data_IF_304682871856
#
_entry.id   IF_304682871856
#
_cell.length_a   1.000
_cell.length_b   1.000
_cell.length_c   1.000
_cell.angle_alpha   90.00
_cell.angle_beta   90.00
_cell.angle_gamma   90.00
#
_symmetry.space_group_name_H-M   'P 1'
#
loop_
_entity.id
_entity.type
_entity.pdbx_description
1 polymer ?
#
# COMPACT_ATOMS: atom_id res chain seq x y z
N UNK A 1 -77.13 11.64 -24.86
CA UNK A 1 -77.00 10.50 -23.87
C UNK A 1 -78.22 10.57 -23.10
N UNK A 2 -79.55 10.21 -22.98
CA UNK A 2 -80.70 10.20 -22.63
C UNK A 2 -80.56 8.90 -21.33
N UNK A 3 -80.41 9.70 -20.24
CA UNK A 3 -79.93 8.38 -18.77
C UNK A 3 -81.51 7.85 -18.92
N UNK A 4 -81.28 6.36 -18.31
CA UNK A 4 -82.44 5.58 -17.84
C UNK A 4 -83.42 6.61 -17.05
N UNK A 5 -85.01 6.75 -17.31
CA UNK A 5 -85.21 6.95 -16.21
C UNK A 5 -86.42 5.90 -16.08
N UNK A 6 -86.89 6.26 -14.64
CA UNK A 6 -87.86 5.52 -14.03
C UNK A 6 -88.98 6.31 -13.32
N UNK A 7 -90.62 6.11 -13.53
CA UNK A 7 -91.43 6.96 -13.07
C UNK A 7 -92.18 5.41 -12.23
N UNK A 8 -91.95 5.86 -10.70
CA UNK A 8 -92.93 4.79 -10.05
C UNK A 8 -94.29 5.07 -9.25
N UNK A 9 -95.08 4.71 -9.49
CA UNK A 9 -97.00 5.11 -8.93
C UNK A 9 -96.94 4.36 -8.34
N UNK A 10 -97.81 5.06 -7.17
CA UNK A 10 -98.11 3.73 -6.11
C UNK A 10 -99.90 4.78 -5.70
N UNK A 11 -100.89 4.13 -6.19
CA UNK A 11 -102.27 4.77 -6.44
C UNK A 11 -102.59 4.35 -4.89
N UNK A 12 -103.53 5.56 -4.13
CA UNK A 12 -104.45 5.06 -2.81
C UNK A 12 -105.59 5.53 -3.53
N UNK A 13 -106.40 4.53 -2.61
CA UNK A 13 -107.67 4.82 -2.38
C UNK A 13 -108.14 5.96 -1.82
N UNK A 14 -108.54 7.12 -2.24
CA UNK A 14 -108.99 8.24 -1.70
C UNK A 14 -110.63 9.08 -1.58
N UNK A 15 -111.04 9.39 -1.01
CA UNK A 15 -112.29 10.14 -0.81
C UNK A 15 -112.65 11.18 -1.86
N UNK A 16 -113.73 10.80 -2.38
CA UNK A 16 -114.33 11.58 -3.56
C UNK A 16 -113.50 12.87 -4.08
N UNK A 17 -113.10 13.27 -5.02
CA UNK A 17 -112.33 14.62 -5.29
C UNK A 17 -114.08 15.24 -6.07
N UNK A 18 -114.33 16.05 -5.10
CA UNK A 18 -115.54 17.00 -5.22
C UNK A 18 -115.64 17.52 -6.53
N UNK A 19 -116.93 18.22 -6.83
CA UNK A 19 -117.49 18.25 -8.06
C UNK A 19 -116.37 19.27 -9.29
N UNK A 20 -116.18 18.21 -9.73
CA UNK A 20 -115.21 19.06 -11.25
C UNK A 20 -113.99 18.20 -11.05
N UNK A 21 -113.32 17.70 -9.80
CA UNK A 21 -112.28 16.27 -9.74
C UNK A 21 -112.18 15.53 -10.47
N UNK A 22 -111.35 14.81 -11.30
CA UNK A 22 -111.65 13.79 -11.39
C UNK A 22 -110.64 13.15 -10.50
N UNK A 23 -110.82 11.92 -10.20
CA UNK A 23 -109.48 11.25 -8.70
C UNK A 23 -108.52 10.72 -9.97
N UNK A 24 -107.76 10.44 -10.02
CA UNK A 24 -106.20 9.82 -10.46
C UNK A 24 -105.73 10.47 -11.59
N UNK A 25 -104.41 9.88 -12.34
CA UNK A 25 -104.22 10.68 -13.21
C UNK A 25 -105.01 10.35 -14.75
N UNK A 26 -105.82 11.45 -15.15
CA UNK A 26 -106.47 11.07 -16.14
C UNK A 26 -105.74 11.21 -17.28
N UNK A 27 -105.31 10.08 -18.04
CA UNK A 27 -104.93 10.16 -19.56
C UNK A 27 -103.31 10.58 -19.38
N UNK A 28 -102.49 10.06 -18.33
CA UNK A 28 -101.05 9.67 -19.31
C UNK A 28 -100.39 9.17 -20.53
N UNK A 29 -99.93 9.74 -21.42
CA UNK A 29 -99.35 9.11 -21.93
C UNK A 29 -97.80 8.59 -21.59
N UNK A 30 -97.65 7.24 -22.26
CA UNK A 30 -96.38 6.58 -21.85
C UNK A 30 -95.25 7.61 -22.66
N UNK A 31 -94.66 7.51 -22.14
CA UNK A 31 -93.31 8.51 -22.79
C UNK A 31 -92.33 7.76 -23.55
N UNK A 32 -91.90 7.52 -24.51
CA UNK A 32 -90.53 6.31 -24.95
C UNK A 32 -89.53 6.93 -23.83
N UNK A 33 -88.99 5.64 -24.04
CA UNK A 33 -87.93 5.57 -23.35
C UNK A 33 -88.01 5.44 -21.87
N UNK A 34 -89.15 5.88 -20.98
CA UNK A 34 -89.62 5.96 -19.71
C UNK A 34 -89.57 4.42 -19.05
N UNK A 35 -89.13 3.79 -18.16
CA UNK A 35 -89.76 2.58 -17.69
C UNK A 35 -90.54 3.05 -16.36
N UNK A 36 -92.38 2.72 -16.55
CA UNK A 36 -92.90 2.78 -15.73
C UNK A 36 -93.19 1.69 -14.40
N UNK A 37 -93.42 1.80 -13.20
CA UNK A 37 -93.77 1.04 -12.14
C UNK A 37 -94.85 1.26 -11.73
N UNK A 38 -95.81 0.50 -11.36
CA UNK A 38 -97.42 1.15 -10.76
C UNK A 38 -97.76 -0.15 -10.11
N UNK A 39 -98.26 -0.02 -9.03
CA UNK A 39 -98.84 -0.69 -8.20
C UNK A 39 -99.41 -0.53 -6.25
N UNK A 40 -99.76 -1.40 -5.84
CA UNK A 40 -99.49 -0.75 -4.42
C UNK A 40 -98.57 -0.08 -3.38
N UNK A 41 -98.68 0.77 -2.69
CA UNK A 41 -97.43 0.82 -1.99
C UNK A 41 -96.45 0.40 -1.38
N UNK A 42 -97.07 -0.76 -0.88
CA UNK A 42 -96.31 -1.97 0.05
C UNK A 42 -95.26 -2.39 -1.36
N UNK A 43 -96.03 -3.00 -2.42
CA UNK A 43 -95.35 -3.48 -3.23
C UNK A 43 -94.29 -2.85 -4.11
N UNK A 44 -94.47 -1.32 -4.06
CA UNK A 44 -93.68 -0.24 -4.92
C UNK A 44 -92.16 -0.11 -3.81
N UNK A 45 -92.74 0.04 -2.68
CA UNK A 45 -91.71 0.06 -1.64
C UNK A 45 -90.79 -1.32 -1.39
N UNK A 46 -91.29 -2.08 -1.97
CA UNK A 46 -90.26 -3.47 -2.12
C UNK A 46 -89.16 -3.81 -3.74
N UNK A 47 -90.13 -3.15 -4.23
CA UNK A 47 -89.33 -2.71 -5.67
C UNK A 47 -88.01 -2.29 -5.28
N UNK A 48 -88.37 -0.31 -5.00
CA UNK A 48 -87.77 0.65 -4.42
C UNK A 48 -86.39 -0.03 -3.40
N UNK A 49 -86.84 -1.15 -2.76
CA UNK A 49 -85.82 -1.54 -1.54
C UNK A 49 -85.13 -2.45 -1.91
N UNK A 50 -85.19 -2.63 -3.36
CA UNK A 50 -84.72 -4.07 -3.77
C UNK A 50 -84.16 -4.05 -5.36
N UNK A 51 -85.06 -4.49 -6.01
CA UNK A 51 -84.15 -5.01 -7.37
C UNK A 51 -84.01 -3.75 -8.27
N UNK A 52 -84.75 -2.74 -8.27
CA UNK A 52 -84.72 -1.40 -9.04
C UNK A 52 -83.61 -0.41 -8.62
N UNK A 53 -83.15 -0.87 -7.70
CA UNK A 53 -82.02 -0.17 -6.92
C UNK A 53 -80.66 -1.06 -6.76
N UNK A 54 -80.82 -2.09 -7.68
CA UNK A 54 -79.60 -2.82 -7.45
C UNK A 54 -78.81 -2.70 -8.44
N UNK A 55 -77.23 -1.79 -8.30
CA UNK A 55 -76.51 -1.80 -9.31
C UNK A 55 -76.49 -3.20 -10.14
N UNK A 56 -76.12 -3.11 -11.57
CA UNK A 56 -76.10 -4.01 -12.63
C UNK A 56 -77.50 -5.14 -12.85
N UNK A 57 -78.51 -4.77 -12.46
CA UNK A 57 -79.62 -5.27 -12.22
C UNK A 57 -80.18 -4.51 -13.92
N UNK A 58 -80.82 -5.33 -14.68
CA UNK A 58 -81.46 -4.79 -16.05
C UNK A 58 -82.68 -4.75 -15.65
N UNK A 59 -83.98 -3.36 -16.75
CA UNK A 59 -84.81 -3.00 -15.98
C UNK A 59 -85.95 -4.95 -16.60
N UNK A 60 -85.78 -5.26 -17.63
CA UNK A 60 -85.97 -6.60 -17.40
C UNK A 60 -86.13 -7.62 -16.83
N UNK A 61 -84.47 -7.95 -15.73
CA UNK A 61 -84.67 -8.53 -14.62
C UNK A 61 -85.10 -8.05 -13.43
N UNK A 62 -85.58 -6.51 -13.32
CA UNK A 62 -86.29 -6.29 -11.99
C UNK A 62 -88.23 -6.13 -12.73
N UNK A 63 -88.20 -6.10 -13.62
CA UNK A 63 -89.91 -6.97 -14.26
C UNK A 63 -90.09 -8.32 -14.08
N UNK A 64 -88.97 -8.90 -13.63
CA UNK A 64 -89.37 -10.45 -13.38
C UNK A 64 -88.81 -10.51 -12.20
N UNK A 65 -88.91 -9.92 -11.27
CA UNK A 65 -88.48 -9.96 -9.76
C UNK A 65 -89.30 -9.15 -8.79
N UNK A 66 -90.42 -8.81 -9.80
CA UNK A 66 -91.24 -7.46 -9.45
C UNK A 66 -92.32 -8.45 -8.00
N UNK A 67 -92.87 -7.99 -7.33
CA UNK A 67 -93.79 -8.63 -6.64
C UNK A 67 -95.23 -8.46 -7.60
N UNK A 68 -95.84 -9.51 -7.45
CA UNK A 68 -97.24 -9.97 -8.24
C UNK A 68 -98.25 -8.49 -8.68
N UNK A 69 -98.07 -8.12 -7.38
CA UNK A 69 -99.16 -6.88 -7.30
C UNK A 69 -98.46 -5.47 -8.29
N UNK A 70 -96.89 -5.59 -8.71
CA UNK A 70 -96.43 -4.59 -9.35
C UNK A 70 -96.32 -4.89 -10.63
N UNK A 71 -96.93 -4.10 -11.10
CA UNK A 71 -96.80 -3.80 -13.37
C UNK A 71 -95.80 -2.84 -13.33
N UNK A 72 -94.43 -3.42 -14.22
CA UNK A 72 -93.79 -2.81 -15.01
C UNK A 72 -94.17 -2.74 -16.61
N UNK A 73 -94.28 -1.50 -17.24
CA UNK A 73 -94.23 -1.14 -18.55
C UNK A 73 -93.20 -0.32 -19.07
N UNK A 74 -93.23 -0.16 -20.24
CA UNK A 74 -92.70 0.60 -21.35
C UNK A 74 -91.53 0.27 -21.47
N UNK A 75 -90.09 0.68 -21.14
CA UNK A 75 -88.74 0.75 -21.35
C UNK A 75 -87.92 -0.37 -21.13
N UNK A 76 -88.83 -2.13 -20.99
CA UNK A 76 -87.89 -2.54 -20.25
C UNK A 76 -86.73 -3.31 -21.13
N UNK A 77 -85.57 -2.79 -21.24
CA UNK A 77 -84.16 -3.14 -21.70
C UNK A 77 -83.68 -4.25 -20.61
N UNK A 78 -83.20 -4.96 -21.64
CA UNK A 78 -82.51 -6.40 -21.15
C UNK A 78 -80.95 -5.76 -20.27
N UNK A 79 -80.42 -4.57 -21.20
CA UNK A 79 -78.92 -4.47 -20.85
C UNK A 79 -79.15 -3.42 -19.87
N UNK A 80 -79.99 -2.15 -19.76
CA UNK A 80 -80.01 -1.12 -19.39
C UNK A 80 -80.58 -1.11 -17.64
N UNK A 81 -80.29 -1.03 -16.84
CA UNK A 81 -81.26 -0.70 -15.55
C UNK A 81 -80.55 0.69 -14.65
N UNK A 82 -81.18 1.13 -13.67
CA UNK A 82 -81.35 2.03 -13.16
C UNK A 82 -79.92 2.59 -12.39
N UNK A 83 -79.31 1.91 -12.20
CA UNK A 83 -78.02 1.94 -11.38
C UNK A 83 -76.71 2.23 -11.89
N UNK A 84 -76.47 1.66 -13.57
CA UNK A 84 -75.78 1.18 -14.46
C UNK A 84 -74.89 -0.11 -13.68
N UNK A 85 -74.07 -0.25 -14.89
CA UNK A 85 -73.30 -1.81 -14.27
C UNK A 85 -72.52 -1.86 -13.26
N UNK A 86 -72.73 -3.17 -12.43
CA UNK A 86 -72.15 -3.13 -11.04
C UNK A 86 -70.65 -3.51 -11.07
N UNK A 87 -70.17 -3.46 -10.03
CA UNK A 87 -68.82 -3.37 -9.03
C UNK A 87 -67.63 -4.37 -10.05
N UNK A 88 -67.92 -4.92 -10.25
CA UNK A 88 -67.51 -6.49 -11.06
C UNK A 88 -66.70 -6.54 -12.76
N UNK A 89 -67.09 -5.11 -13.12
CA UNK A 89 -66.60 -5.25 -14.61
C UNK A 89 -65.70 -4.23 -15.09
N UNK A 90 -64.60 -3.76 -13.89
CA UNK A 90 -63.12 -3.06 -14.19
C UNK A 90 -62.42 -4.45 -13.94
N UNK A 91 -61.44 -4.44 -14.98
CA UNK A 91 -60.60 -5.51 -14.82
C UNK A 91 -59.53 -5.00 -13.55
N UNK A 92 -59.10 -6.31 -12.93
CA UNK A 92 -58.25 -6.01 -11.66
C UNK A 92 -56.98 -5.66 -12.11
N UNK A 93 -56.52 -5.93 -13.37
CA UNK A 93 -55.62 -4.70 -14.29
C UNK A 93 -55.48 -3.84 -13.89
N UNK A 94 -56.55 -3.43 -14.09
CA UNK A 94 -56.52 -1.69 -14.26
C UNK A 94 -56.26 -1.25 -13.19
N UNK A 95 -57.28 -1.58 -12.33
CA UNK A 95 -57.27 -0.98 -11.05
C UNK A 95 -55.86 -1.46 -10.39
N UNK A 96 -55.30 -2.30 -10.54
CA UNK A 96 -53.45 -2.85 -10.14
C UNK A 96 -52.80 -1.30 -10.50
N UNK A 97 -52.60 -0.79 -11.80
CA UNK A 97 -52.34 0.00 -12.96
C UNK A 97 -52.42 1.35 -11.85
N UNK A 98 -53.70 1.46 -12.01
CA UNK A 98 -54.15 3.00 -11.73
C UNK A 98 -53.44 3.00 -9.98
N UNK A 99 -53.58 2.36 -9.10
CA UNK A 99 -53.07 2.10 -8.23
C UNK A 99 -51.49 2.58 -8.20
N UNK A 100 -50.45 2.01 -8.98
CA UNK A 100 -48.98 1.97 -9.25
C UNK A 100 -49.18 3.34 -9.71
N UNK A 101 -49.44 3.96 -10.46
CA UNK A 101 -49.26 4.65 -11.17
C UNK A 101 -49.47 6.25 -10.20
N UNK A 102 -50.28 5.87 -9.09
CA UNK A 102 -50.88 6.86 -7.77
C UNK A 102 -49.55 7.18 -7.14
N UNK A 103 -48.93 5.84 -6.95
CA UNK A 103 -48.05 5.96 -6.20
C UNK A 103 -46.91 6.58 -6.35
N UNK A 104 -46.22 6.36 -7.95
CA UNK A 104 -45.46 6.51 -8.47
C UNK A 104 -45.32 8.13 -8.33
N UNK A 105 -46.36 8.56 -8.68
CA UNK A 105 -46.53 9.99 -8.46
C UNK A 105 -46.50 11.02 -7.01
N UNK A 106 -46.97 9.91 -6.39
CA UNK A 106 -46.36 10.13 -5.26
C UNK A 106 -45.09 10.15 -4.79
N UNK A 107 -44.51 9.28 -4.80
CA UNK A 107 -43.04 9.24 -5.03
C UNK A 107 -42.09 10.16 -5.43
N UNK A 108 -42.41 10.63 -7.18
CA UNK A 108 -42.00 11.59 -7.85
C UNK A 108 -41.88 13.04 -6.87
N UNK A 109 -42.80 12.88 -6.06
CA UNK A 109 -43.19 14.44 -5.47
C UNK A 109 -42.59 14.20 -4.11
N UNK A 110 -42.61 13.31 -3.38
CA UNK A 110 -41.37 13.35 -2.68
C UNK A 110 -39.87 13.37 -2.77
N UNK A 111 -39.49 12.77 -3.76
CA UNK A 111 -38.18 12.78 -4.47
C UNK A 111 -37.14 12.07 -3.57
N UNK A 112 -37.26 11.33 -2.36
CA UNK A 112 -36.44 11.09 -1.51
C UNK A 112 -35.84 9.80 -1.63
N UNK A 113 -34.74 9.07 -1.32
CA UNK A 113 -34.51 7.74 -0.88
C UNK A 113 -35.34 6.86 -0.27
N UNK A 114 -36.05 7.54 0.58
CA UNK A 114 -37.32 6.65 1.22
C UNK A 114 -38.35 6.17 0.87
N UNK A 115 -38.67 7.08 -0.04
CA UNK A 115 -39.86 6.98 -1.15
C UNK A 115 -39.68 5.88 -2.35
N UNK A 116 -38.76 6.14 -2.65
CA UNK A 116 -37.99 5.10 -3.64
C UNK A 116 -37.82 4.19 -3.40
N UNK A 117 -37.00 3.79 -2.23
CA UNK A 117 -37.28 2.56 -1.45
C UNK A 117 -38.25 2.24 -1.19
N UNK A 118 -39.57 2.65 -0.74
CA UNK A 118 -40.68 2.27 -0.39
C UNK A 118 -41.73 1.80 -1.62
N UNK A 119 -41.32 2.29 -2.87
CA UNK A 119 -41.94 1.83 -3.90
C UNK A 119 -40.99 0.54 -4.62
N UNK A 120 -40.14 0.40 -4.83
CA UNK A 120 -38.65 -0.80 -5.04
C UNK A 120 -39.74 -1.55 -3.82
N UNK A 121 -39.31 -2.06 -2.96
CA UNK A 121 -40.83 -2.51 -2.25
C UNK A 121 -42.28 -2.87 -2.75
N UNK A 122 -42.90 -1.97 -2.23
CA UNK A 122 -44.38 -2.13 -2.87
C UNK A 122 -45.00 -2.82 -4.56
N UNK A 123 -43.32 -2.39 -5.34
CA UNK A 123 -43.59 -2.75 -6.88
C UNK A 123 -42.27 -3.51 -7.22
N UNK A 124 -42.01 -4.51 -6.70
CA UNK A 124 -40.63 -5.33 -7.20
C UNK A 124 -40.81 -5.83 -8.95
N UNK A 125 -41.63 -5.92 -9.14
CA UNK A 125 -41.82 -6.17 -10.76
C UNK A 125 -42.73 -5.11 -11.50
N UNK A 126 -42.54 -3.46 -10.81
CA UNK A 126 -43.65 -2.23 -11.09
C UNK A 126 -42.70 -1.69 -12.70
N UNK A 127 -43.51 -1.13 -12.97
CA UNK A 127 -43.11 -0.32 -14.67
C UNK A 127 -42.16 0.28 -14.47
N UNK A 128 -42.39 1.21 -13.31
CA UNK A 128 -40.96 2.29 -12.60
C UNK A 128 -40.29 1.57 -12.01
N UNK A 129 -40.18 0.75 -11.81
CA UNK A 129 -38.31 -0.19 -10.80
C UNK A 129 -37.30 0.62 -11.81
N UNK A 130 -37.11 0.43 -12.84
CA UNK A 130 -35.67 0.95 -13.49
C UNK A 130 -35.47 2.35 -12.76
N UNK A 131 -36.31 3.26 -13.36
CA UNK A 131 -36.55 4.99 -12.90
C UNK A 131 -36.55 5.28 -11.31
N UNK A 132 -36.95 4.41 -10.56
CA UNK A 132 -37.11 4.58 -9.38
C UNK A 132 -35.27 4.27 -8.31
N UNK A 133 -34.80 3.01 -8.88
CA UNK A 133 -33.37 2.67 -8.75
C UNK A 133 -32.42 3.68 -9.34
N UNK A 134 -32.86 3.65 -10.43
CA UNK A 134 -31.66 5.19 -10.69
C UNK A 134 -31.67 6.70 -9.90
N UNK A 135 -32.97 6.85 -9.81
CA UNK A 135 -33.02 8.02 -8.99
C UNK A 135 -33.00 7.50 -7.04
N UNK A 136 -33.13 6.73 -6.69
CA UNK A 136 -32.38 6.49 -5.61
C UNK A 136 -31.34 6.65 -5.34
N UNK A 137 -30.39 6.03 -6.47
CA UNK A 137 -29.11 5.96 -6.39
C UNK A 137 -28.34 6.75 -7.05
N UNK A 138 -29.24 7.84 -7.87
CA UNK A 138 -28.58 9.22 -7.85
C UNK A 138 -28.88 10.23 -6.57
N UNK A 139 -29.99 9.58 -6.20
CA UNK A 139 -30.07 11.10 -4.63
C UNK A 139 -28.81 10.27 -3.49
N UNK A 140 -28.40 9.25 -3.38
CA UNK A 140 -27.63 8.44 -2.38
C UNK A 140 -26.68 9.15 -2.82
N UNK A 141 -25.74 9.27 -3.96
CA UNK A 141 -24.56 9.40 -4.72
C UNK A 141 -24.30 10.78 -4.60
N UNK A 142 -25.73 11.81 -4.02
CA UNK A 142 -25.00 13.41 -4.16
C UNK A 142 -24.70 13.87 -3.26
N UNK A 143 -24.02 13.41 -1.81
CA UNK A 143 -22.89 14.27 -1.74
C UNK A 143 -21.51 13.97 -1.58
N UNK A 144 -21.80 12.50 -2.75
CA UNK A 144 -20.06 12.21 -3.29
C UNK A 144 -19.79 13.20 -4.35
N UNK A 145 -20.94 13.40 -5.40
CA UNK A 145 -21.23 13.95 -6.75
C UNK A 145 -20.13 15.45 -6.26
N UNK A 146 -21.57 16.14 -5.17
CA UNK A 146 -21.28 17.22 -4.55
C UNK A 146 -19.56 17.95 -4.56
N UNK A 147 -19.11 16.82 -3.53
CA UNK A 147 -17.22 17.12 -3.07
C UNK A 147 -16.75 16.82 -4.44
N UNK A 148 -17.05 15.96 -5.23
CA UNK A 148 -16.34 15.43 -6.02
C UNK A 148 -16.33 16.86 -7.18
N UNK A 149 -16.92 17.89 -7.48
CA UNK A 149 -17.73 18.55 -8.15
C UNK A 149 -16.88 19.96 -7.25
N UNK A 150 -16.59 20.19 -6.03
CA UNK A 150 -16.27 20.95 -5.26
C UNK A 150 -14.78 20.74 -5.62
N UNK A 151 -14.15 19.85 -5.42
CA UNK A 151 -12.47 19.36 -5.32
C UNK A 151 -12.02 19.53 -7.09
N UNK A 152 -13.09 19.45 -8.01
CA UNK A 152 -12.77 19.71 -9.24
C UNK A 152 -12.87 21.09 -9.23
N UNK A 153 -13.81 21.91 -9.31
CA UNK A 153 -13.64 23.24 -9.15
C UNK A 153 -12.17 23.99 -8.36
N UNK A 154 -11.61 23.44 -7.67
CA UNK A 154 -10.12 23.47 -6.97
C UNK A 154 -9.40 23.67 -7.84
N UNK A 155 -9.46 23.15 -8.93
CA UNK A 155 -8.38 23.07 -10.41
C UNK A 155 -7.07 22.33 -9.68
N UNK A 156 -6.47 22.00 -9.21
CA UNK A 156 -5.44 21.43 -8.40
C UNK A 156 -4.83 20.76 -9.73
N UNK A 157 -3.77 21.32 -9.61
CA UNK A 157 -2.44 20.78 -10.53
C UNK A 157 -2.28 19.28 -9.91
N UNK A 158 -1.17 19.11 -10.98
CA UNK A 158 -0.38 17.80 -10.36
C UNK A 158 0.55 18.36 -8.99
N UNK A 159 1.15 19.31 -9.12
CA UNK A 159 1.76 19.77 -7.95
C UNK A 159 1.34 20.15 -6.40
N UNK A 160 -0.22 20.98 -6.80
CA UNK A 160 -1.02 20.95 -5.51
C UNK A 160 -1.63 19.83 -4.79
N UNK A 161 -1.61 18.69 -6.16
CA UNK A 161 -2.12 17.18 -5.65
C UNK A 161 -0.97 16.35 -4.90
N UNK A 162 0.42 16.72 -5.16
CA UNK A 162 1.86 16.22 -4.59
C UNK A 162 1.54 16.92 -3.23
N UNK A 163 1.09 18.07 -2.68
CA UNK A 163 1.70 19.10 -1.67
C UNK A 163 0.40 18.13 -0.68
N UNK A 164 -1.05 18.25 -1.01
CA UNK A 164 -1.54 17.69 -0.23
C UNK A 164 -1.04 15.89 0.16
N UNK A 165 -1.16 14.73 -0.62
CA UNK A 165 -0.45 14.03 -0.74
C UNK A 165 0.89 14.22 0.77
N UNK A 166 1.83 15.02 0.66
CA UNK A 166 2.74 15.42 1.55
C UNK A 166 2.32 15.86 2.70
N UNK A 167 1.24 16.49 2.67
CA UNK A 167 0.25 17.60 4.11
C UNK A 167 -0.02 15.88 4.79
N UNK A 168 -1.10 14.78 3.73
CA UNK A 168 -1.39 13.82 4.48
C UNK A 168 -0.28 12.61 5.26
N UNK A 169 0.92 12.45 4.46
CA UNK A 169 2.11 11.64 5.02
C UNK A 169 2.96 12.56 6.07
N UNK A 170 2.60 13.69 6.26
CA UNK A 170 3.17 14.27 7.62
C UNK A 170 2.35 14.54 8.98
N UNK A 171 1.09 14.15 8.43
CA UNK A 171 -0.16 13.83 9.41
C UNK A 171 -0.35 12.39 9.73
N UNK A 172 0.04 11.56 9.02
CA UNK A 172 0.38 10.15 9.36
C UNK A 172 -1.11 9.28 8.54
N UNK A 173 -1.79 9.86 7.57
CA UNK A 173 -2.79 9.08 6.97
C UNK A 173 -2.77 9.01 5.56
N UNK A 174 -0.97 8.95 5.07
CA UNK A 174 -0.50 8.52 3.83
C UNK A 174 0.47 7.83 3.69
N UNK A 175 1.25 6.36 3.58
CA UNK A 175 2.31 6.06 3.83
C UNK A 175 2.71 6.05 2.01
N UNK A 176 2.10 5.86 1.41
CA UNK A 176 2.45 5.06 -0.11
C UNK A 176 3.35 6.81 -1.32
N UNK A 177 3.27 6.36 -1.76
CA UNK A 177 4.39 6.98 -3.04
C UNK A 177 3.79 8.28 -3.60
N UNK A 178 4.16 9.87 -3.32
CA UNK A 178 3.87 11.15 -3.68
C UNK A 178 3.86 11.21 -5.19
N UNK A 179 2.85 10.76 -6.10
CA UNK A 179 2.62 10.60 -7.30
C UNK A 179 1.99 12.02 -7.69
N UNK A 180 1.19 12.68 -7.21
CA UNK A 180 0.06 13.15 -7.83
C UNK A 180 -0.85 12.95 -8.23
N UNK A 181 -1.32 11.63 -7.88
CA UNK A 181 -2.67 10.99 -8.54
C UNK A 181 -3.65 10.52 -7.24
N UNK A 182 -4.63 10.77 -7.21
CA UNK A 182 -5.68 10.87 -6.40
C UNK A 182 -6.25 9.39 -6.60
N UNK A 183 -5.90 8.30 -6.60
CA UNK A 183 -6.16 6.74 -6.81
C UNK A 183 -7.11 6.89 -5.33
N UNK A 184 -7.33 5.49 -4.98
CA UNK A 184 -8.49 4.94 -4.02
C UNK A 184 -7.06 5.45 -2.52
N UNK A 185 -6.32 5.13 -2.90
CA UNK A 185 -5.25 5.07 -1.49
C UNK A 185 -5.35 6.28 -0.78
N UNK A 186 -5.39 7.62 -1.93
CA UNK A 186 -5.41 8.50 -1.37
C UNK A 186 -6.99 8.93 -0.69
N UNK A 187 -7.83 8.83 -1.67
CA UNK A 187 -9.43 9.09 -1.44
C UNK A 187 -9.61 8.54 0.24
N UNK A 188 -9.13 7.51 0.34
CA UNK A 188 -9.08 7.03 1.66
C UNK A 188 -8.45 7.73 2.75
N UNK A 189 -6.91 8.47 2.87
CA UNK A 189 -6.48 9.24 3.22
C UNK A 189 -6.89 10.43 3.57
N UNK A 190 -7.42 10.93 2.35
CA UNK A 190 -8.68 11.93 3.17
C UNK A 190 -9.55 12.08 3.54
N UNK A 191 -10.46 11.00 3.02
CA UNK A 191 -11.57 10.70 4.14
C UNK A 191 -11.11 10.21 5.51
N UNK A 192 -10.15 9.45 5.96
CA UNK A 192 -9.50 9.59 7.06
C UNK A 192 -9.48 11.24 8.01
N UNK A 193 -8.67 11.58 7.53
CA UNK A 193 -8.18 13.04 7.53
C UNK A 193 -9.31 13.56 8.18
N UNK A 194 -10.24 14.01 7.18
CA UNK A 194 -11.65 14.53 7.08
C UNK A 194 -12.63 14.19 8.26
N UNK A 195 -12.31 12.71 8.59
CA UNK A 195 -13.08 11.98 9.93
C UNK A 195 -12.79 12.27 11.32
N UNK A 196 -11.01 12.72 11.23
CA UNK A 196 -10.15 13.18 12.47
C UNK A 196 -10.65 14.38 12.48
N UNK A 197 -10.66 15.01 11.02
CA UNK A 197 -11.18 16.47 11.42
C UNK A 197 -12.20 16.58 11.41
N UNK A 198 -13.18 16.42 12.22
CA UNK A 198 -14.81 16.15 12.14
C UNK A 198 -15.52 16.63 11.16
N UNK A 199 -15.27 16.46 10.16
CA UNK A 199 -16.24 16.85 8.71
C UNK A 199 -16.42 15.53 7.88
N UNK A 200 -17.70 15.77 6.66
CA UNK A 200 -17.93 14.43 6.18
C UNK A 200 -16.90 13.72 5.53
N UNK A 201 -16.67 12.55 5.66
CA UNK A 201 -15.51 11.56 5.35
C UNK A 201 -15.76 11.48 3.70
N UNK A 202 -16.01 12.23 3.06
CA UNK A 202 -15.83 11.68 1.28
C UNK A 202 -14.88 11.53 0.17
N UNK A 203 -13.78 11.31 1.02
CA UNK A 203 -12.74 11.22 0.25
C UNK A 203 -12.03 12.59 -0.98
N UNK A 204 -13.01 13.91 -0.67
CA UNK A 204 -12.55 14.99 -1.87
C UNK A 204 -12.60 15.65 -1.06
N UNK A 205 -11.57 16.51 -1.12
CA UNK A 205 -10.95 17.83 -0.54
C UNK A 205 -12.18 19.28 -1.17
N UNK A 206 -12.43 20.20 -0.32
CA UNK A 206 -13.24 21.37 -0.62
C UNK A 206 -11.89 22.52 -0.46
N UNK A 207 -12.09 23.76 -0.65
CA UNK A 207 -11.63 25.14 -0.47
C UNK A 207 -11.23 24.91 0.95
N UNK A 208 -12.33 24.84 1.65
CA UNK A 208 -11.83 24.84 3.67
C UNK A 208 -11.53 23.73 4.00
N UNK A 209 -11.17 22.31 3.76
CA UNK A 209 -10.41 21.18 3.66
C UNK A 209 -9.48 21.56 3.11
N UNK A 210 -9.15 21.83 1.75
CA UNK A 210 -7.87 22.12 1.74
C UNK A 210 -7.11 22.99 3.09
N UNK A 211 -7.02 24.55 2.93
CA UNK A 211 -6.56 25.23 4.15
C UNK A 211 -6.20 24.46 5.31
N UNK A 212 -7.61 24.07 6.01
CA UNK A 212 -7.51 23.35 7.20
C UNK A 212 -6.70 21.85 6.89
N UNK A 213 -6.27 21.25 5.98
CA UNK A 213 -5.15 20.55 6.11
C UNK A 213 -3.64 21.01 5.57
N UNK A 214 -3.50 21.65 5.22
CA UNK A 214 -2.42 22.88 4.92
C UNK A 214 -1.87 23.80 5.83
N UNK A 215 -2.69 24.13 7.33
CA UNK A 215 -2.82 24.57 8.26
C UNK A 215 -2.32 23.18 9.45
N UNK A 216 -3.11 22.09 9.51
CA UNK A 216 -2.69 21.32 9.99
C UNK A 216 -1.00 21.02 9.60
N UNK A 217 -1.20 20.57 8.57
CA UNK A 217 0.11 19.78 8.01
C UNK A 217 1.39 20.71 8.55
N UNK A 218 1.00 21.81 8.47
CA UNK A 218 2.50 22.94 8.79
C UNK A 218 2.40 23.16 10.10
N UNK A 219 1.27 22.94 11.39
CA UNK A 219 1.48 22.98 13.28
C UNK A 219 2.18 21.34 13.09
N UNK A 220 1.79 20.44 11.96
CA UNK A 220 2.64 19.29 12.53
C UNK A 220 3.70 19.20 12.21
N UNK A 221 4.64 19.64 11.13
CA UNK A 221 5.78 19.63 11.01
C UNK A 221 6.84 20.63 11.83
N UNK A 222 5.97 21.53 12.15
CA UNK A 222 6.46 22.78 13.30
C UNK A 222 6.76 22.14 14.43
N UNK A 223 5.65 21.38 14.97
CA UNK A 223 5.89 20.22 16.45
C UNK A 223 7.52 19.29 16.27
N UNK A 224 7.34 18.43 15.13
CA UNK A 224 8.53 17.75 15.02
C UNK A 224 10.08 18.22 14.90
N UNK A 225 9.98 19.46 14.20
CA UNK A 225 10.76 20.35 14.11
C UNK A 225 11.38 20.97 15.52
N UNK A 226 10.95 21.21 16.22
CA UNK A 226 10.82 21.76 18.14
C UNK A 226 11.19 20.34 18.99
N UNK A 227 10.51 19.11 18.17
CA UNK A 227 10.95 17.76 18.96
C UNK A 227 12.45 17.38 18.86
N UNK A 228 12.75 17.45 17.18
CA UNK A 228 14.21 17.43 17.33
C UNK A 228 15.15 18.22 18.02
N UNK A 229 14.72 19.80 17.68
CA UNK A 229 15.78 20.93 17.92
C UNK A 229 16.04 20.47 19.17
N UNK A 230 14.96 20.15 20.44
CA UNK A 230 14.73 19.66 21.66
C UNK A 230 15.76 18.04 22.07
N UNK A 231 15.76 17.94 21.41
CA UNK A 231 16.64 16.06 21.24
C UNK A 231 17.62 16.91 21.27
N UNK A 232 18.15 17.38 20.41
CA UNK A 232 19.44 17.69 19.95
C UNK A 232 20.27 18.53 20.94
N UNK A 233 19.08 19.75 21.63
CA UNK A 233 19.93 20.22 21.96
C UNK A 233 20.37 19.38 24.00
N UNK A 234 19.67 18.67 23.71
CA UNK A 234 19.63 17.37 25.02
C UNK A 234 21.10 16.48 24.52
N UNK A 235 21.12 16.21 23.65
CA UNK A 235 22.15 15.43 23.06
C UNK A 235 23.70 16.05 23.32
N UNK A 236 23.32 17.22 22.45
CA UNK A 236 24.48 18.33 22.53
C UNK A 236 24.75 18.62 24.34
N UNK A 237 23.70 19.05 25.30
CA UNK A 237 24.07 19.09 26.90
C UNK A 237 24.78 17.86 27.64
N UNK A 238 24.30 16.55 26.48
CA UNK A 238 24.83 15.54 27.29
C UNK A 238 26.23 15.42 27.10
N UNK A 239 26.44 15.82 25.37
CA UNK A 239 27.86 15.35 24.91
C UNK A 239 28.74 16.75 25.65
N UNK A 240 28.13 17.64 25.97
CA UNK A 240 29.44 18.80 26.69
C UNK A 240 29.26 18.62 28.15
N UNK A 241 28.48 17.67 28.51
CA UNK A 241 28.58 17.46 30.31
C UNK A 241 29.42 16.22 30.36
N UNK A 242 29.52 15.32 29.28
CA UNK A 242 30.73 14.18 29.38
C UNK A 242 31.44 14.46 29.29
N UNK A 243 32.20 15.41 28.09
CA UNK A 243 33.32 16.26 27.66
C UNK A 243 33.88 16.77 29.18
N UNK A 244 33.33 17.61 29.48
CA UNK A 244 33.44 18.16 30.65
C UNK A 244 34.59 17.36 31.80
N UNK A 245 33.44 16.32 32.47
CA UNK A 245 33.87 15.69 33.35
C UNK A 245 34.83 14.21 32.59
N UNK A 246 35.09 14.12 31.84
CA UNK A 246 35.72 12.94 31.00
C UNK A 246 37.07 13.35 29.95
N UNK A 247 36.51 14.57 29.29
CA UNK A 247 38.02 15.03 28.14
C UNK A 247 37.93 16.18 28.03
N UNK A 248 37.90 17.02 29.19
CA UNK A 248 39.05 17.89 29.63
C UNK A 248 40.37 17.77 30.25
N UNK A 249 40.29 16.37 30.70
CA UNK A 249 41.64 16.25 31.11
C UNK A 249 42.78 16.01 29.90
N UNK A 250 44.08 15.64 29.97
CA UNK A 250 45.08 15.79 29.20
C UNK A 250 45.29 14.22 29.42
N UNK A 251 44.67 13.36 30.03
CA UNK A 251 44.57 11.85 30.00
C UNK A 251 44.02 11.41 28.63
N UNK A 252 44.98 10.40 28.02
CA UNK A 252 44.75 9.34 26.74
C UNK A 252 43.33 8.63 27.06
N UNK A 253 43.15 7.67 28.83
CA UNK A 253 41.77 7.09 28.54
C UNK A 253 40.86 8.18 28.74
N UNK A 254 40.84 9.39 28.99
CA UNK A 254 39.59 10.29 28.69
C UNK A 254 39.06 10.44 28.06
N UNK A 255 39.85 10.99 26.64
CA UNK A 255 39.69 10.85 25.20
C UNK A 255 38.85 10.17 24.74
N UNK A 256 39.88 8.58 24.62
CA UNK A 256 38.93 7.26 23.94
C UNK A 256 37.84 7.48 24.71
N UNK A 257 37.62 7.10 26.03
CA UNK A 257 36.27 6.95 26.67
C UNK A 257 35.29 7.79 26.18
N UNK A 258 35.30 9.28 25.77
CA UNK A 258 34.78 10.36 24.73
C UNK A 258 34.47 9.67 23.98
N UNK A 259 35.71 9.65 22.69
CA UNK A 259 35.09 9.41 21.28
C UNK A 259 34.79 7.86 20.73
N UNK A 260 34.96 6.70 21.75
CA UNK A 260 34.18 5.55 22.12
C UNK A 260 32.43 5.48 22.09
N UNK A 261 32.24 6.85 23.11
CA UNK A 261 30.81 7.17 23.34
C UNK A 261 30.41 8.15 22.09
N UNK A 262 30.74 8.72 21.56
CA UNK A 262 30.42 10.44 20.77
C UNK A 262 31.34 10.08 19.58
N UNK A 263 31.62 9.33 18.78
CA UNK A 263 32.31 9.28 17.55
C UNK A 263 32.29 10.05 16.76
N UNK A 264 30.76 10.94 16.59
CA UNK A 264 30.90 11.89 15.73
C UNK A 264 30.35 13.02 16.97
N UNK A 265 30.68 13.27 18.21
CA UNK A 265 30.37 14.21 19.25
C UNK A 265 30.50 16.08 18.80
N UNK A 266 30.19 16.48 19.58
CA UNK A 266 30.99 18.13 19.10
C UNK A 266 32.33 18.68 19.37
N UNK A 267 33.04 17.29 19.89
CA UNK A 267 34.54 17.12 20.40
C UNK A 267 35.27 16.25 19.78
N UNK A 268 34.88 15.34 18.98
CA UNK A 268 35.61 14.22 18.65
C UNK A 268 36.47 14.94 17.96
N UNK A 269 36.56 15.76 16.74
CA UNK A 269 37.68 16.41 16.20
C UNK A 269 39.14 16.66 17.08
N UNK A 270 38.37 17.49 18.44
CA UNK A 270 39.32 17.71 19.17
C UNK A 270 40.15 17.18 19.99
N UNK A 271 39.19 16.12 20.53
CA UNK A 271 39.68 14.33 21.33
C UNK A 271 40.45 13.62 20.02
N UNK A 272 40.70 13.38 19.18
CA UNK A 272 41.15 12.94 18.14
C UNK A 272 43.13 13.66 18.29
N UNK A 273 42.59 15.06 17.77
CA UNK A 273 43.72 16.12 17.77
C UNK A 273 44.49 15.40 19.32
N UNK A 274 43.93 15.86 19.87
CA UNK A 274 44.62 15.70 21.37
C UNK A 274 45.32 14.16 21.64
N UNK A 275 44.59 13.12 21.23
CA UNK A 275 44.91 12.07 21.30
C UNK A 275 46.61 11.66 20.09
N UNK A 276 46.28 12.26 19.58
CA UNK A 276 47.49 12.11 18.08
C UNK A 276 48.67 13.23 18.86
N UNK A 277 48.56 14.26 19.35
CA UNK A 277 49.29 14.97 20.04
C UNK A 277 49.83 14.20 21.33
N UNK A 278 49.53 13.53 22.24
CA UNK A 278 49.56 12.47 23.31
C UNK A 278 50.73 11.01 22.40
N UNK A 279 49.85 10.56 21.57
CA UNK A 279 50.54 9.38 21.28
C UNK A 279 51.78 10.01 20.35
N UNK A 280 52.25 11.19 19.60
CA UNK A 280 53.29 11.82 19.16
C UNK A 280 54.27 11.65 20.07
N UNK A 281 54.11 12.48 21.28
CA UNK A 281 55.06 13.12 22.68
C UNK A 281 55.59 11.72 23.12
N UNK A 282 54.71 10.34 23.57
CA UNK A 282 54.98 9.13 23.76
C UNK A 282 56.25 8.86 22.39
N UNK A 283 55.94 8.87 21.40
CA UNK A 283 56.81 8.29 20.51
C UNK A 283 57.77 8.84 20.22
N UNK A 284 58.56 10.52 20.82
CA UNK A 284 59.31 11.14 20.61
C UNK A 284 60.23 10.76 21.91
N UNK A 285 59.61 10.91 22.76
CA UNK A 285 60.40 10.09 23.87
C UNK A 285 60.79 8.69 24.03
N UNK A 286 59.81 7.61 23.50
CA UNK A 286 60.42 6.81 22.91
C UNK A 286 61.71 6.29 21.97
N UNK A 287 61.45 7.22 20.48
CA UNK A 287 62.73 7.33 19.93
C UNK A 287 63.87 8.37 20.60
N UNK A 288 63.94 9.20 21.10
CA UNK A 288 64.97 9.95 21.51
C UNK A 288 65.96 8.65 23.04
N UNK A 289 64.75 8.00 23.36
CA UNK A 289 65.50 6.53 24.38
C UNK A 289 65.98 5.54 23.12
N UNK A 290 65.78 5.58 22.50
CA UNK A 290 65.82 4.27 21.27
C UNK A 290 67.09 4.57 20.49
N UNK A 291 67.47 6.48 20.05
CA UNK A 291 68.40 6.29 19.20
C UNK A 291 69.99 5.78 19.27
N UNK A 292 70.19 5.44 20.78
CA UNK A 292 71.48 5.04 21.05
C UNK A 292 71.68 3.71 20.91
N UNK A 293 70.58 2.90 21.08
CA UNK A 293 70.53 1.19 20.88
C UNK A 293 70.34 1.17 19.23
N UNK A 294 69.30 1.82 18.64
CA UNK A 294 69.41 1.73 17.23
C UNK A 294 71.05 2.06 16.60
N UNK A 295 71.72 3.02 16.75
CA UNK A 295 72.50 2.99 15.87
C UNK A 295 73.71 1.77 16.17
N UNK A 296 73.69 1.48 17.85
CA UNK A 296 74.61 0.26 18.25
C UNK A 296 74.16 -0.66 17.16
N UNK A 297 72.35 -1.04 16.77
CA UNK A 297 72.12 -2.15 16.44
C UNK A 297 72.27 -2.10 15.17
N UNK A 298 72.24 -1.55 14.22
CA UNK A 298 72.98 -0.71 13.17
C UNK A 298 74.25 -1.15 12.67
N UNK A 299 75.44 -0.52 13.84
CA UNK A 299 76.76 -1.14 13.61
C UNK A 299 76.86 -2.09 13.91
N UNK A 300 76.33 -2.76 14.27
CA UNK A 300 76.29 -4.54 14.46
C UNK A 300 75.79 -5.53 13.54
N UNK A 301 74.71 -4.63 12.92
CA UNK A 301 74.37 -5.55 11.45
C UNK A 301 73.63 -6.65 11.97
N UNK A 302 73.68 -7.18 12.82
CA UNK A 302 72.79 -8.85 12.81
C UNK A 302 71.71 -9.06 13.35
N UNK A 303 71.24 -10.39 12.92
CA UNK A 303 70.25 -10.76 13.64
C UNK A 303 69.46 -10.31 14.88
N UNK A 304 70.79 -10.94 15.37
CA UNK A 304 70.27 -11.03 17.33
C UNK A 304 70.42 -8.93 17.85
N UNK A 305 71.18 -8.54 17.51
CA UNK A 305 71.09 -6.65 17.66
C UNK A 305 70.33 -6.49 17.29
N UNK A 306 69.38 -6.58 16.14
CA UNK A 306 68.00 -5.59 15.80
C UNK A 306 66.54 -6.55 16.66
N UNK A 307 66.98 -7.76 16.67
CA UNK A 307 65.32 -8.77 17.48
C UNK A 307 65.73 -7.90 19.12
N UNK A 308 66.99 -8.08 19.95
CA UNK A 308 67.14 -7.13 20.78
C UNK A 308 66.67 -5.24 21.15
N UNK A 309 66.78 -5.22 20.04
CA UNK A 309 65.85 -3.91 19.63
C UNK A 309 64.92 -3.93 19.71
N UNK A 310 64.51 -4.80 18.95
CA UNK A 310 62.57 -4.67 18.98
C UNK A 310 62.10 -5.26 20.18
N UNK A 311 63.00 -6.02 20.90
CA UNK A 311 62.08 -6.24 22.23
C UNK A 311 62.09 -5.03 23.23
N UNK A 312 63.29 -4.27 23.44
CA UNK A 312 63.26 -3.48 23.66
C UNK A 312 62.79 -2.11 23.71
N UNK A 313 62.46 -1.46 22.19
CA UNK A 313 61.97 -0.35 21.87
C UNK A 313 60.88 -1.21 21.26
N UNK A 314 59.74 -1.36 20.79
CA UNK A 314 58.77 -1.83 19.92
C UNK A 314 57.93 -0.83 19.60
N UNK A 315 57.84 0.12 19.81
CA UNK A 315 57.13 1.23 20.15
C UNK A 315 57.64 2.76 18.97
N UNK A 316 59.09 2.30 18.63
CA UNK A 316 60.03 3.17 18.73
C UNK A 316 59.66 3.56 17.35
N UNK A 317 60.15 4.56 16.20
CA UNK A 317 59.96 4.62 14.60
C UNK A 317 61.03 4.22 13.88
N UNK A 318 62.02 3.78 14.35
CA UNK A 318 63.01 2.64 14.43
C UNK A 318 62.61 1.03 14.44
N UNK A 319 61.60 0.87 14.86
CA UNK A 319 61.01 -0.29 15.10
C UNK A 319 61.00 -1.22 13.50
N UNK A 320 60.07 -0.25 12.62
CA UNK A 320 59.95 -1.04 11.29
C UNK A 320 61.40 -1.36 10.45
N UNK A 321 62.16 -0.20 10.51
CA UNK A 321 63.25 -0.47 9.54
C UNK A 321 63.71 -1.71 10.29
N UNK A 322 64.21 -1.91 11.90
CA UNK A 322 64.56 -2.97 12.32
C UNK A 322 64.14 -4.09 12.19
N UNK A 323 62.84 -4.22 11.60
CA UNK A 323 62.03 -5.70 11.68
C UNK A 323 62.46 -5.94 10.16
N UNK A 324 62.47 -4.73 8.98
CA UNK A 324 62.55 -5.15 7.83
C UNK A 324 64.33 -5.66 7.27
N UNK A 325 65.25 -4.79 7.68
CA UNK A 325 66.37 -4.94 8.29
C UNK A 325 66.74 -6.70 8.93
N UNK A 326 66.08 -7.53 9.85
CA UNK A 326 65.81 -8.46 10.74
C UNK A 326 65.49 -9.69 9.62
N UNK A 327 64.04 -9.50 8.66
CA UNK A 327 63.84 -10.08 7.76
C UNK A 327 64.63 -10.24 6.83
N UNK A 328 65.78 -9.16 6.12
CA UNK A 328 66.61 -9.67 5.09
C UNK A 328 67.81 -10.42 5.77
N UNK A 329 68.36 -9.86 6.95
CA UNK A 329 69.15 -11.01 7.06
C UNK A 329 68.89 -12.75 7.34
N UNK A 330 67.92 -12.52 8.06
CA UNK A 330 67.10 -14.07 8.25
C UNK A 330 67.07 -14.88 7.35
N UNK A 331 66.31 -14.32 6.06
CA UNK A 331 66.26 -14.49 4.68
C UNK A 331 67.76 -15.13 3.76
N UNK A 332 68.28 -14.19 4.14
CA UNK A 332 70.00 -14.39 3.81
C UNK A 332 70.83 -15.20 4.03
N UNK A 333 70.41 -15.79 5.51
CA UNK A 333 70.98 -16.74 6.30
C UNK A 333 70.17 -17.89 5.75
N UNK A 334 68.97 -18.08 5.87
CA UNK A 334 68.09 -18.96 5.15
C UNK A 334 68.26 -19.53 3.89
N UNK A 335 68.65 -18.64 3.12
CA UNK A 335 69.38 -18.78 1.23
C UNK A 335 70.72 -19.58 1.68
N UNK A 336 71.29 -18.99 2.55
CA UNK A 336 72.79 -19.67 2.72
C UNK A 336 72.72 -21.16 2.89
N UNK A 337 71.78 -21.03 4.16
CA UNK A 337 71.66 -22.18 4.93
C UNK A 337 71.37 -23.63 3.77
N UNK A 338 70.13 -22.73 2.92
CA UNK A 338 69.58 -23.82 1.76
C UNK A 338 70.15 -24.38 1.24
N UNK A 339 71.75 -22.91 0.73
CA UNK A 339 73.02 -23.73 -0.47
C UNK A 339 73.92 -24.71 0.47
N UNK A 340 74.25 -24.08 1.61
CA UNK A 340 74.80 -25.21 2.33
C UNK A 340 74.66 -26.87 2.20
N UNK A 341 73.21 -26.72 2.57
CA UNK A 341 72.53 -28.24 2.47
C UNK A 341 72.46 -28.91 1.56
N UNK A 342 72.18 -27.88 0.65
CA UNK A 342 71.78 -28.70 -1.02
C UNK A 342 73.09 -29.20 -1.88
N UNK A 343 74.74 -28.30 -1.24
CA UNK A 343 75.81 -28.62 -1.66
C UNK A 343 76.06 -29.83 -0.75
N UNK A 344 75.73 -30.56 0.33
CA UNK A 344 76.09 -31.55 1.14
C UNK A 344 74.81 -32.86 0.65
N UNK A 345 73.85 -32.21 0.35
CA UNK A 345 73.26 -33.42 -0.28
C UNK A 345 73.52 -33.81 -1.80
N UNK A 346 73.72 -32.68 -2.38
CA UNK A 346 74.53 -32.78 -3.93
C UNK A 346 75.46 -34.10 -3.96
N UNK A 347 76.67 -34.24 -2.95
CA UNK A 347 77.67 -34.98 -2.49
C UNK A 347 76.88 -36.16 -2.38
N UNK A 348 76.06 -36.73 -1.62
CA UNK A 348 75.34 -37.97 -1.28
C UNK A 348 74.59 -38.09 -2.24
N UNK A 349 73.75 -37.57 -2.97
CA UNK A 349 72.86 -37.80 -4.08
C UNK A 349 73.38 -37.85 -5.45
N UNK A 350 73.92 -37.01 -5.99
CA UNK A 350 74.82 -36.42 -7.42
C UNK A 350 76.25 -36.54 -7.03
N UNK A 351 76.90 -38.01 -5.96
CA UNK A 351 77.82 -37.71 -6.40
C UNK A 351 78.82 -38.99 -7.23
N UNK A 352 77.76 -39.61 -7.78
CA UNK A 352 78.52 -40.57 -8.76
C UNK A 352 78.17 -39.54 -9.99
N UNK A 353 79.15 -40.00 -10.99
CA UNK A 353 79.59 -39.41 -12.48
C UNK A 353 78.22 -40.10 -12.88
N UNK A 354 77.79 -41.12 -13.34
CA UNK A 354 76.71 -41.69 -13.99
C UNK A 354 75.31 -40.79 -13.77
N UNK A 355 75.26 -40.95 -12.12
CA UNK A 355 73.95 -40.03 -12.30
C UNK A 355 73.97 -37.94 -12.16
N UNK A 356 75.59 -37.57 -12.25
CA UNK A 356 75.08 -36.27 -12.97
C UNK A 356 75.07 -36.04 -14.37
N UNK A 357 75.49 -37.06 -14.94
CA UNK A 357 74.89 -37.47 -16.71
C UNK A 357 73.38 -37.67 -16.84
N UNK A 358 72.95 -37.80 -16.28
CA UNK A 358 71.07 -38.20 -15.88
C UNK A 358 70.81 -37.24 -15.60
N UNK A 359 71.31 -36.32 -14.95
CA UNK A 359 70.98 -34.76 -14.13
C UNK A 359 70.71 -34.00 -15.68
N UNK A 360 71.76 -33.88 -15.97
CA UNK A 360 72.29 -33.07 -17.17
C UNK A 360 71.59 -33.46 -18.22
N UNK A 361 71.31 -34.45 -18.20
CA UNK A 361 70.41 -34.95 -19.76
C UNK A 361 68.88 -34.92 -19.37
N UNK A 362 68.80 -35.02 -18.09
CA UNK A 362 67.23 -34.44 -18.04
C UNK A 362 67.18 -32.66 -17.71
N UNK A 363 67.54 -32.38 -17.14
CA UNK A 363 68.09 -30.82 -17.68
C UNK A 363 67.80 -30.37 -18.77
N UNK A 364 68.47 -30.81 -19.83
CA UNK A 364 68.46 -30.66 -21.00
C UNK A 364 67.13 -30.84 -21.82
N UNK A 365 66.37 -32.08 -21.32
CA UNK A 365 65.19 -32.43 -21.84
C UNK A 365 64.11 -31.57 -21.69
N UNK A 366 64.20 -31.11 -20.16
CA UNK A 366 63.45 -30.32 -19.55
C UNK A 366 63.26 -28.36 -20.01
N UNK A 367 64.11 -28.84 -21.09
CA UNK A 367 64.46 -27.07 -21.61
C UNK A 367 65.22 -25.76 -20.72
N UNK A 368 65.82 -26.89 -19.40
CA UNK A 368 66.89 -25.96 -18.96
C UNK A 368 68.32 -25.09 -19.16
N UNK A 369 68.60 -25.93 -20.36
CA UNK A 369 70.20 -25.60 -20.74
C UNK A 369 71.04 -25.98 -20.02
N UNK A 370 71.51 -27.21 -19.62
CA UNK A 370 73.07 -26.99 -18.79
C UNK A 370 73.82 -27.52 -19.22
N UNK A 371 73.93 -27.22 -20.55
CA UNK A 371 75.47 -27.46 -21.56
C UNK A 371 75.89 -28.64 -22.51
N UNK A 372 77.15 -29.26 -22.24
CA UNK A 372 77.42 -30.66 -22.84
C UNK A 372 77.23 -31.24 -21.96
N UNK A 373 76.78 -32.74 -22.32
CA UNK A 373 76.35 -33.52 -21.34
C UNK A 373 77.37 -34.55 -20.87
N UNK A 374 78.37 -34.35 -19.99
CA UNK A 374 79.86 -34.28 -19.41
C UNK A 374 80.01 -34.98 -18.02
N UNK A 375 78.98 -34.67 -17.43
CA UNK A 375 78.95 -35.20 -15.80
C UNK A 375 79.83 -34.20 -14.91
N UNK A 376 79.93 -33.15 -16.03
CA UNK A 376 80.80 -32.14 -15.05
C UNK A 376 79.87 -30.92 -15.01
N UNK A 377 79.40 -30.43 -13.82
CA UNK A 377 78.57 -29.66 -13.31
C UNK A 377 79.72 -28.30 -13.34
N UNK A 378 79.47 -27.56 -14.40
CA UNK A 378 79.70 -26.48 -14.49
C UNK A 378 78.93 -25.25 -14.55
N UNK A 379 79.26 -24.19 -14.33
CA UNK A 379 78.46 -22.93 -14.28
C UNK A 379 77.70 -22.55 -14.80
N UNK A 380 77.28 -23.21 -16.44
CA UNK A 380 76.21 -23.56 -17.22
C UNK A 380 74.99 -24.78 -16.66
N UNK A 381 75.32 -25.36 -15.90
CA UNK A 381 74.53 -26.08 -15.60
C UNK A 381 74.24 -25.30 -14.21
N UNK A 382 74.78 -25.25 -13.44
CA UNK A 382 74.62 -24.27 -11.94
C UNK A 382 73.27 -23.53 -12.73
N UNK A 383 73.54 -22.81 -13.51
CA UNK A 383 72.61 -21.91 -14.15
C UNK A 383 71.33 -22.98 -14.62
N UNK A 384 71.52 -23.87 -15.16
CA UNK A 384 70.01 -24.52 -15.90
C UNK A 384 69.31 -25.06 -14.19
N UNK A 385 70.06 -25.57 -13.21
CA UNK A 385 69.56 -25.61 -11.61
C UNK A 385 68.84 -24.76 -11.11
N UNK A 386 69.63 -23.59 -11.20
CA UNK A 386 68.67 -22.60 -10.62
C UNK A 386 67.49 -21.90 -11.53
N UNK A 387 67.16 -22.39 -12.74
CA UNK A 387 65.87 -21.97 -13.72
C UNK A 387 65.24 -22.86 -13.65
N UNK A 388 65.58 -24.26 -13.39
CA UNK A 388 64.60 -25.31 -13.15
C UNK A 388 63.76 -25.25 -11.55
N UNK A 389 65.05 -24.97 -10.33
CA UNK A 389 64.56 -24.51 -8.98
C UNK A 389 63.42 -23.62 -9.20
N UNK A 390 63.56 -22.26 -9.76
CA UNK A 390 62.84 -21.40 -10.18
C UNK A 390 61.67 -21.82 -10.72
N UNK A 391 61.70 -22.31 -11.78
CA UNK A 391 60.34 -22.92 -12.36
C UNK A 391 59.93 -23.66 -11.91
N UNK A 392 60.26 -24.65 -10.69
CA UNK A 392 59.25 -25.40 -9.76
C UNK A 392 58.94 -24.99 -8.58
N UNK A 393 59.53 -23.86 -8.19
CA UNK A 393 59.14 -23.10 -7.07
C UNK A 393 59.82 -23.49 -5.75
N UNK A 394 61.30 -24.16 -6.19
CA UNK A 394 62.06 -24.97 -5.12
C UNK A 394 63.14 -23.69 -4.64
N UNK A 395 63.69 -23.86 -3.63
CA UNK A 395 64.95 -23.46 -3.04
C UNK A 395 65.84 -23.09 -4.12
N UNK A 396 66.49 -21.67 -4.81
CA UNK A 396 67.38 -21.99 -5.55
C UNK A 396 68.31 -21.35 -5.51
N UNK A 397 69.05 -23.13 -4.97
CA UNK A 397 70.24 -22.96 -4.70
C UNK A 397 71.14 -23.08 -5.71
N UNK A 398 70.99 -23.44 -6.73
CA UNK A 398 71.89 -23.81 -7.93
C UNK A 398 72.73 -25.17 -7.67
N UNK A 399 72.09 -25.70 -6.69
CA UNK A 399 72.59 -27.52 -6.31
C UNK A 399 71.39 -28.70 -6.38
N UNK A 400 71.98 -29.64 -6.58
CA UNK A 400 70.62 -30.66 -6.89
C UNK A 400 70.51 -31.36 -5.16
N UNK A 401 69.63 -30.64 -4.68
CA UNK A 401 69.52 -31.25 -3.20
C UNK A 401 68.37 -32.86 -3.79
N UNK A 402 68.08 -33.44 -2.92
CA UNK A 402 66.97 -34.39 -2.89
C UNK A 402 65.58 -33.67 -3.40
N UNK A 403 65.13 -32.85 -3.25
CA UNK A 403 63.91 -32.61 -3.87
C UNK A 403 64.36 -32.29 -5.20
N UNK A 404 65.22 -31.32 -5.44
CA UNK A 404 65.80 -31.63 -6.59
C UNK A 404 65.81 -32.23 -7.78
N UNK A 405 66.68 -33.66 -6.91
CA UNK A 405 66.63 -35.00 -7.64
C UNK A 405 65.62 -35.69 -7.86
N UNK A 406 64.45 -35.67 -6.62
CA UNK A 406 63.25 -36.11 -6.82
C UNK A 406 62.83 -35.39 -8.19
N UNK A 407 62.20 -33.94 -8.18
CA UNK A 407 61.35 -33.37 -8.82
C UNK A 407 62.38 -33.44 -10.39
N UNK A 408 63.11 -34.00 -10.88
CA UNK A 408 63.87 -33.97 -11.92
C UNK A 408 63.62 -35.30 -12.44
N UNK A 409 63.68 -36.21 -11.75
CA UNK A 409 63.73 -37.68 -12.05
C UNK A 409 62.22 -38.21 -12.29
N UNK A 410 61.02 -37.32 -11.30
CA UNK A 410 59.66 -37.75 -11.57
C UNK A 410 59.42 -38.86 -10.31
N UNK A 411 60.44 -39.12 -9.25
CA UNK A 411 59.90 -40.20 -8.28
C UNK A 411 59.02 -39.09 -7.35
N UNK A 412 57.64 -39.42 -7.28
CA UNK A 412 56.94 -38.81 -6.28
C UNK A 412 56.66 -40.12 -5.23
#
# INVERSE_FOLDING_TARGET
MEGPAVLVLAPEEGEAAGTGLIPGLSGFSEVPGVTYAIGPRKGIAALLGGPLLAPGTSFAGVARAAPDDVILSGNLSGEMGLMGPGPDMVPEAQLAEAREDGFWQAVETLDTVAAYDAYIAAYPEGRYLGEAQERRDWLRDAPEREARAAEEALDLTRADRRDVQRWLAVLGFYERGIDGIFGRGTRGAIADWQEQAGVAPTGYLDRNDLARLRADATARQREIEEEERRQQMQEERRDRAYWRDTGRGEDEAGLRAYLDRYPEGLFAETARARLDEIEEARRDVADRAARADWQAAREADTAEAYAVFLRDHPESRFAEEARARLDEIEQGRAENEAIAQAREEERIYAGAEVVRILIERRLAQVGAEPGPVDGRFTEETRAAIRRFQRHRGLPVTGHVSQATAAALMGMR
#
